data_IF_200778660564
#
_entry.id   IF_200778660564
#
_cell.length_a   1.000
_cell.length_b   1.000
_cell.length_c   1.000
_cell.angle_alpha   90.00
_cell.angle_beta   90.00
_cell.angle_gamma   90.00
#
_symmetry.space_group_name_H-M   'P 1'
#
loop_
_entity.id
_entity.type
_entity.pdbx_description
1 polymer ?
#
# COMPACT_ATOMS: atom_id res chain seq x y z
N UNK A 1 18.94 0.72 -90.51
CA UNK A 1 19.02 2.41 -90.25
C UNK A 1 17.44 3.33 -90.22
N UNK A 2 17.44 3.47 -89.10
CA UNK A 2 16.82 4.54 -88.54
C UNK A 2 16.05 4.88 -87.32
N UNK A 3 16.81 5.72 -86.48
CA UNK A 3 16.96 6.08 -85.27
C UNK A 3 15.53 7.50 -85.62
N UNK A 4 14.44 7.14 -84.67
CA UNK A 4 14.22 8.81 -84.12
C UNK A 4 13.88 8.81 -82.66
N UNK A 5 14.16 9.37 -81.81
CA UNK A 5 14.21 9.85 -80.56
C UNK A 5 13.69 11.00 -80.43
N UNK A 6 12.48 11.59 -80.02
CA UNK A 6 12.18 12.85 -79.54
C UNK A 6 10.91 13.16 -79.15
N UNK A 7 10.81 13.48 -77.96
CA UNK A 7 9.64 14.46 -77.59
C UNK A 7 8.72 13.48 -76.13
N UNK A 8 9.02 14.24 -75.13
CA UNK A 8 7.85 14.66 -73.64
C UNK A 8 7.08 15.18 -74.25
N UNK A 9 6.02 15.31 -73.87
CA UNK A 9 5.10 15.76 -73.15
C UNK A 9 4.39 15.16 -72.46
N UNK A 10 3.81 15.76 -71.21
CA UNK A 10 3.05 15.22 -69.85
C UNK A 10 1.31 15.62 -70.42
N UNK A 11 1.45 14.15 -70.64
CA UNK A 11 -0.26 13.92 -70.19
C UNK A 11 -0.67 13.99 -68.86
N UNK A 12 -0.82 15.05 -68.01
CA UNK A 12 -1.19 15.54 -66.98
C UNK A 12 -2.45 14.61 -66.40
N UNK A 13 -2.12 13.50 -65.74
CA UNK A 13 -3.04 13.47 -64.32
C UNK A 13 -4.00 14.27 -63.97
N UNK A 14 -4.90 14.96 -64.20
CA UNK A 14 -5.76 15.56 -64.04
C UNK A 14 -6.31 14.70 -62.83
N UNK A 15 -5.71 14.23 -61.68
CA UNK A 15 -6.34 14.63 -60.33
C UNK A 15 -6.91 15.53 -60.44
N UNK A 16 -8.30 15.89 -60.29
CA UNK A 16 -9.10 16.70 -60.12
C UNK A 16 -9.84 16.26 -58.52
N UNK A 17 -8.73 16.65 -57.49
CA UNK A 17 -9.55 16.91 -56.08
C UNK A 17 -10.23 17.84 -56.28
N UNK A 18 -11.47 17.40 -56.86
CA UNK A 18 -13.01 18.12 -56.12
C UNK A 18 -12.82 17.35 -54.82
N UNK A 19 -12.37 18.48 -53.67
CA UNK A 19 -13.26 18.50 -52.53
C UNK A 19 -14.38 18.98 -52.63
N UNK A 20 -15.82 17.72 -53.17
CA UNK A 20 -17.01 18.32 -53.08
C UNK A 20 -17.39 19.06 -51.49
N UNK A 21 -17.67 20.64 -51.47
CA UNK A 21 -18.22 20.80 -50.76
C UNK A 21 -19.24 20.46 -49.99
N UNK A 22 -19.74 19.82 -48.47
CA UNK A 22 -20.43 19.38 -49.05
C UNK A 22 -21.62 20.99 -49.01
N UNK A 23 -23.19 20.36 -48.96
CA UNK A 23 -23.59 21.60 -49.51
C UNK A 23 -24.23 22.61 -47.88
N UNK A 24 -24.44 24.27 -48.00
CA UNK A 24 -24.24 24.70 -46.89
C UNK A 24 -25.36 24.25 -45.98
N UNK A 25 -26.33 23.49 -46.35
CA UNK A 25 -27.08 22.71 -45.41
C UNK A 25 -26.43 21.37 -44.24
N UNK A 26 -25.79 20.65 -45.04
CA UNK A 26 -24.88 19.81 -44.48
C UNK A 26 -23.80 20.57 -43.76
N UNK A 27 -23.02 21.73 -43.86
CA UNK A 27 -22.34 22.07 -43.09
C UNK A 27 -22.78 22.59 -41.65
N UNK A 28 -24.34 23.44 -41.78
CA UNK A 28 -25.07 23.94 -40.80
C UNK A 28 -25.26 22.67 -39.96
N UNK A 29 -25.79 21.64 -40.41
CA UNK A 29 -25.82 20.18 -39.83
C UNK A 29 -24.81 19.71 -38.91
N UNK A 30 -23.67 19.71 -39.28
CA UNK A 30 -22.37 19.40 -39.00
C UNK A 30 -21.83 20.04 -37.99
N UNK A 31 -22.58 21.73 -37.72
CA UNK A 31 -22.39 22.48 -37.12
C UNK A 31 -23.25 22.20 -35.45
N UNK A 32 -24.17 22.23 -35.91
CA UNK A 32 -25.21 22.02 -34.59
C UNK A 32 -24.75 20.17 -33.63
N UNK A 33 -24.52 19.10 -34.37
CA UNK A 33 -23.99 18.03 -33.85
C UNK A 33 -22.84 18.19 -33.30
N UNK A 34 -21.57 19.24 -33.47
CA UNK A 34 -20.34 19.70 -32.84
C UNK A 34 -20.70 20.08 -31.80
N UNK A 35 -21.41 21.04 -31.83
CA UNK A 35 -21.81 21.63 -30.48
C UNK A 35 -22.41 20.76 -29.47
N UNK A 36 -23.84 20.18 -30.32
CA UNK A 36 -24.24 18.94 -29.48
C UNK A 36 -22.76 17.97 -28.41
N UNK A 37 -22.57 17.58 -29.59
CA UNK A 37 -20.92 16.84 -28.99
C UNK A 37 -20.37 17.41 -27.69
N UNK A 38 -19.90 18.83 -27.91
CA UNK A 38 -19.41 19.40 -27.13
C UNK A 38 -19.80 19.67 -25.69
N UNK A 39 -21.19 20.17 -26.21
CA UNK A 39 -22.00 19.78 -24.95
C UNK A 39 -22.09 18.45 -23.89
N UNK A 40 -22.01 17.68 -24.96
CA UNK A 40 -22.51 16.30 -24.09
C UNK A 40 -20.94 15.44 -23.86
N UNK A 41 -19.77 16.33 -24.33
CA UNK A 41 -18.39 15.94 -23.66
C UNK A 41 -18.37 16.65 -22.49
N UNK A 42 -18.56 18.32 -22.31
CA UNK A 42 -18.02 19.02 -21.07
C UNK A 42 -19.79 18.47 -19.85
N UNK A 43 -20.73 17.60 -20.31
CA UNK A 43 -21.38 16.78 -19.25
C UNK A 43 -20.83 15.78 -18.65
N UNK A 44 -19.78 15.26 -19.33
CA UNK A 44 -19.43 13.72 -18.99
C UNK A 44 -18.04 13.92 -18.56
N UNK A 45 -17.17 15.07 -18.31
CA UNK A 45 -16.25 15.47 -17.78
C UNK A 45 -16.91 16.03 -16.60
N UNK A 46 -17.97 16.77 -16.17
CA UNK A 46 -18.09 17.18 -14.61
C UNK A 46 -18.97 16.07 -13.92
N UNK A 47 -18.89 14.99 -14.40
CA UNK A 47 -19.87 14.24 -14.36
C UNK A 47 -18.09 12.74 -13.79
N UNK A 48 -17.42 12.90 -14.95
CA UNK A 48 -15.93 12.05 -13.95
C UNK A 48 -15.71 12.66 -12.79
N UNK A 49 -15.06 13.74 -13.09
CA UNK A 49 -14.96 15.05 -12.13
C UNK A 49 -15.36 14.73 -10.68
N UNK A 50 -16.91 14.90 -10.71
CA UNK A 50 -17.52 14.50 -9.46
C UNK A 50 -17.61 13.04 -8.69
N UNK A 51 -17.39 11.91 -9.60
CA UNK A 51 -17.44 10.99 -9.63
C UNK A 51 -15.87 10.68 -8.71
N UNK A 52 -14.70 11.24 -9.42
CA UNK A 52 -13.79 11.44 -9.11
C UNK A 52 -13.51 12.05 -7.41
N UNK A 53 -14.13 13.17 -7.13
CA UNK A 53 -14.11 13.73 -5.90
C UNK A 53 -14.90 12.81 -4.97
N UNK A 54 -16.06 12.00 -5.01
CA UNK A 54 -16.86 11.18 -4.24
C UNK A 54 -15.63 9.69 -4.05
N UNK A 55 -14.82 9.24 -4.94
CA UNK A 55 -14.10 8.56 -5.09
C UNK A 55 -12.96 8.64 -3.79
N UNK A 56 -12.17 9.80 -3.64
CA UNK A 56 -11.38 10.62 -3.14
C UNK A 56 -11.57 10.81 -1.81
N UNK A 57 -12.71 11.34 -1.78
CA UNK A 57 -13.57 11.44 -0.41
C UNK A 57 -13.97 10.28 0.60
N UNK A 58 -14.32 8.89 -0.11
CA UNK A 58 -14.89 7.80 0.39
C UNK A 58 -13.31 7.29 0.77
N UNK A 59 -12.20 7.16 0.18
CA UNK A 59 -10.79 7.11 0.26
C UNK A 59 -10.00 7.43 1.47
N UNK A 60 -10.71 9.02 1.33
CA UNK A 60 -9.90 9.84 2.72
C UNK A 60 -10.62 9.04 4.05
N UNK A 61 -11.65 8.88 3.71
CA UNK A 61 -12.52 8.24 5.21
C UNK A 61 -12.36 6.78 5.53
N UNK A 62 -11.84 6.21 4.16
CA UNK A 62 -11.44 4.58 4.53
C UNK A 62 -9.96 4.51 5.16
N UNK A 63 -8.97 5.36 4.96
CA UNK A 63 -7.77 5.98 5.32
C UNK A 63 -7.85 6.37 6.92
N UNK A 64 -8.89 7.08 7.24
CA UNK A 64 -9.12 7.21 8.76
C UNK A 64 -9.69 6.32 9.28
N UNK A 65 -10.49 6.13 9.34
CA UNK A 65 -11.15 4.37 9.53
C UNK A 65 -9.74 2.71 9.94
N UNK A 66 -8.77 3.02 8.77
CA UNK A 66 -7.90 2.30 8.46
C UNK A 66 -7.12 3.00 9.54
N UNK A 67 -6.44 3.65 10.24
CA UNK A 67 -5.60 4.58 11.15
C UNK A 67 -6.44 4.75 12.16
N UNK A 68 -7.37 4.45 12.80
CA UNK A 68 -7.87 4.01 13.62
C UNK A 68 -8.54 2.57 14.01
N UNK A 69 -8.06 1.63 13.14
CA UNK A 69 -8.20 0.22 13.30
C UNK A 69 -6.54 0.08 12.54
N UNK A 70 -5.54 0.52 13.10
CA UNK A 70 -4.19 -0.35 13.24
C UNK A 70 -4.38 -0.92 14.46
N UNK A 71 -4.24 -2.40 14.05
CA UNK A 71 -4.31 -3.02 14.63
C UNK A 71 -3.54 -2.79 16.09
N UNK A 72 -3.64 -2.22 16.95
CA UNK A 72 -3.17 -2.63 18.46
C UNK A 72 -2.89 -3.70 18.89
N UNK A 73 -1.83 -4.43 17.89
CA UNK A 73 -1.19 -5.26 18.46
C UNK A 73 -0.03 -4.34 19.44
N UNK A 74 -1.17 -4.33 20.73
CA UNK A 74 0.11 -3.91 21.35
C UNK A 74 0.68 -5.20 21.64
N UNK A 75 2.12 -5.04 21.13
CA UNK A 75 3.22 -5.81 21.61
C UNK A 75 3.07 -5.58 23.05
N UNK A 76 3.06 -6.71 23.62
CA UNK A 76 3.50 -6.37 24.96
C UNK A 76 5.07 -6.18 25.11
N UNK A 77 5.20 -4.78 25.62
CA UNK A 77 6.12 -3.93 25.14
C UNK A 77 6.61 -2.85 25.05
N UNK A 78 5.91 -2.21 24.77
CA UNK A 78 5.80 -0.65 25.05
C UNK A 78 6.62 -0.34 26.73
N UNK A 79 7.96 -0.71 26.63
CA UNK A 79 9.07 -0.25 27.73
C UNK A 79 10.08 -1.03 27.77
N UNK A 80 10.62 -1.19 26.52
CA UNK A 80 12.30 -2.24 26.53
C UNK A 80 12.83 -2.05 27.88
N UNK A 81 12.82 -1.14 28.78
CA UNK A 81 13.94 -0.86 29.88
C UNK A 81 12.84 -1.44 31.12
N UNK A 82 11.81 -2.46 31.11
CA UNK A 82 11.13 -3.15 32.18
C UNK A 82 11.57 -3.96 32.40
N UNK A 83 11.90 -4.58 33.66
CA UNK A 83 12.09 -5.81 34.09
C UNK A 83 10.99 -6.47 33.74
N UNK A 84 11.84 -8.33 32.75
CA UNK A 84 10.45 -8.72 32.89
C UNK A 84 9.31 -9.28 34.16
N UNK A 85 7.76 -9.47 34.23
CA UNK A 85 7.44 -9.35 35.50
C UNK A 85 7.45 -10.56 36.33
N UNK A 86 6.85 -10.66 37.37
CA UNK A 86 7.61 -11.82 38.12
C UNK A 86 6.31 -12.81 38.24
N UNK A 87 4.88 -12.85 37.25
CA UNK A 87 4.05 -14.00 37.29
C UNK A 87 4.65 -14.46 36.03
N UNK A 88 5.51 -14.35 35.23
CA UNK A 88 6.00 -15.53 34.44
C UNK A 88 6.88 -16.72 35.34
N UNK A 89 7.06 -16.51 36.94
CA UNK A 89 7.08 -17.49 37.68
C UNK A 89 6.15 -17.78 38.35
N UNK A 90 6.31 -19.19 38.55
CA UNK A 90 5.41 -19.58 39.46
C UNK A 90 5.28 -21.86 39.72
N UNK A 91 6.21 -21.58 40.48
CA UNK A 91 6.70 -23.08 41.12
C UNK A 91 5.44 -23.92 41.29
N UNK A 92 4.65 -23.96 41.55
CA UNK A 92 2.96 -24.54 41.59
C UNK A 92 2.70 -25.12 40.45
N UNK A 93 3.04 -24.24 39.12
CA UNK A 93 2.40 -24.40 37.63
C UNK A 93 2.95 -25.61 37.22
N UNK A 94 2.70 -27.00 36.49
CA UNK A 94 2.80 -27.66 35.90
C UNK A 94 4.20 -27.13 34.68
N UNK A 95 3.66 -25.97 34.22
CA UNK A 95 5.09 -25.03 33.31
C UNK A 95 5.55 -24.39 33.93
N UNK A 96 6.80 -24.27 34.79
CA UNK A 96 7.40 -23.09 34.75
C UNK A 96 8.81 -22.90 34.75
N UNK A 97 9.19 -22.27 33.69
CA UNK A 97 10.62 -21.57 33.33
C UNK A 97 11.38 -21.78 34.36
N UNK A 98 12.49 -22.30 34.52
CA UNK A 98 13.38 -21.81 35.46
C UNK A 98 14.51 -20.44 35.21
N UNK A 99 14.13 -20.13 33.79
CA UNK A 99 14.69 -18.99 33.22
C UNK A 99 13.86 -18.44 32.33
N UNK A 100 14.04 -17.60 32.32
CA UNK A 100 14.15 -16.79 31.00
C UNK A 100 14.84 -15.74 30.00
N UNK A 101 14.72 -15.72 28.74
CA UNK A 101 15.32 -14.50 27.97
C UNK A 101 14.82 -13.48 27.77
N UNK A 102 15.11 -12.21 28.24
CA UNK A 102 14.37 -10.64 27.87
C UNK A 102 15.38 -9.76 27.79
N UNK A 103 15.74 -8.90 27.08
CA UNK A 103 16.38 -8.04 26.53
C UNK A 103 18.30 -8.64 26.43
N UNK A 104 18.45 -9.67 25.83
CA UNK A 104 19.52 -10.12 25.91
C UNK A 104 19.71 -10.85 27.27
N UNK A 105 19.63 -10.88 27.88
CA UNK A 105 19.68 -11.08 29.05
C UNK A 105 19.02 -12.13 29.83
N UNK A 106 19.70 -12.98 30.56
CA UNK A 106 18.84 -13.81 31.53
C UNK A 106 18.38 -13.41 32.61
N UNK A 107 16.98 -13.98 33.37
CA UNK A 107 16.41 -13.87 34.39
C UNK A 107 16.07 -14.95 35.14
N UNK A 108 15.42 -14.84 36.42
CA UNK A 108 15.15 -15.85 37.00
C UNK A 108 14.09 -15.38 38.11
N UNK A 109 13.48 -16.16 38.68
CA UNK A 109 12.86 -16.07 40.33
C UNK A 109 14.06 -15.58 41.21
N UNK A 110 13.37 -14.10 42.12
CA UNK A 110 14.46 -14.52 43.27
C UNK A 110 14.03 -15.09 44.21
N UNK A 111 12.81 -15.09 44.85
CA UNK A 111 12.09 -15.54 46.13
C UNK A 111 10.84 -16.00 45.05
N UNK A 112 10.00 -17.28 45.46
CA UNK A 112 9.10 -17.59 45.72
C UNK A 112 8.24 -17.73 46.95
N UNK A 113 6.93 -17.19 46.98
CA UNK A 113 6.44 -17.17 47.94
C UNK A 113 5.53 -18.58 47.97
N UNK A 114 5.17 -18.66 49.66
CA UNK A 114 4.21 -19.64 49.90
C UNK A 114 3.33 -20.34 48.71
N UNK A 115 2.20 -19.65 48.30
CA UNK A 115 1.84 -19.85 47.41
C UNK A 115 2.11 -19.93 46.20
N UNK A 116 3.77 -20.01 46.04
CA UNK A 116 4.38 -20.32 44.98
C UNK A 116 4.67 -19.27 43.52
N UNK A 117 3.87 -18.22 43.88
CA UNK A 117 4.07 -17.07 42.96
C UNK A 117 5.70 -16.49 43.11
N UNK A 118 5.94 -15.92 42.51
CA UNK A 118 7.71 -15.26 42.01
C UNK A 118 7.44 -13.38 42.85
N UNK A 119 8.07 -13.50 44.33
CA UNK A 119 8.03 -12.18 44.53
C UNK A 119 8.95 -10.89 43.71
N UNK A 120 9.68 -10.93 43.05
CA UNK A 120 10.41 -10.56 42.01
C UNK A 120 11.71 -11.23 41.27
N UNK A 121 11.83 -10.56 40.12
CA UNK A 121 12.51 -11.34 39.03
C UNK A 121 13.87 -10.23 39.09
N UNK A 122 14.87 -11.37 39.03
CA UNK A 122 16.43 -10.69 39.13
C UNK A 122 17.22 -11.46 38.24
N UNK A 123 18.16 -10.28 37.46
CA UNK A 123 19.02 -11.26 36.25
C UNK A 123 20.14 -12.40 36.87
N UNK A 124 20.78 -13.23 36.21
CA UNK A 124 21.48 -14.23 36.47
C UNK A 124 22.88 -13.89 36.22
N UNK A 125 23.68 -14.33 37.27
CA UNK A 125 24.85 -13.61 37.26
C UNK A 125 25.98 -14.72 35.88
N UNK A 126 26.93 -14.22 35.14
CA UNK A 126 27.85 -14.74 34.64
C UNK A 126 28.35 -16.24 35.20
N UNK A 127 28.70 -16.28 36.70
CA UNK A 127 28.74 -17.54 37.82
C UNK A 127 27.07 -18.28 37.29
N UNK A 128 26.55 -17.84 37.68
CA UNK A 128 24.95 -18.75 37.26
C UNK A 128 24.81 -19.58 35.72
N UNK A 129 25.09 -18.68 34.87
CA UNK A 129 25.22 -18.84 33.59
C UNK A 129 25.85 -20.01 32.84
N UNK A 130 27.49 -19.90 33.62
CA UNK A 130 28.80 -20.43 33.02
C UNK A 130 27.94 -22.01 34.25
N UNK A 131 27.74 -22.11 34.92
CA UNK A 131 27.34 -23.31 35.74
C UNK A 131 26.52 -24.35 34.89
N UNK A 132 25.37 -23.52 33.93
CA UNK A 132 24.52 -24.24 32.99
C UNK A 132 25.26 -24.60 31.91
N UNK A 133 26.13 -24.04 31.33
CA UNK A 133 27.04 -24.21 29.82
C UNK A 133 27.76 -25.12 30.01
N UNK A 134 28.25 -25.29 31.09
CA UNK A 134 29.13 -26.42 32.01
C UNK A 134 28.51 -28.01 31.86
N UNK A 135 27.02 -28.63 31.60
CA UNK A 135 26.55 -29.58 31.94
C UNK A 135 26.68 -30.24 30.66
N UNK A 136 27.32 -30.12 29.66
CA UNK A 136 28.24 -31.44 28.61
C UNK A 136 29.03 -32.54 28.57
#
# INVERSE_FOLDING_TARGET
MKLLIGMFCATLVSLSWAVTAGSPEEVDRLKVKVYELELKTLRAEEEYLAARARYMAAKAELDKLTESKKPTSRKIGAKTDELPSPLVFNNKRVWNPEKILWNNKFFKCGKYLDDGSCEFVREMTQAELNKLSGTR
#
